data_IF_492735604494
#
_entry.id   IF_492735604494
#
_cell.length_a   1.000
_cell.length_b   1.000
_cell.length_c   1.000
_cell.angle_alpha   90.00
_cell.angle_beta   90.00
_cell.angle_gamma   90.00
#
_symmetry.space_group_name_H-M   'P 1'
#
loop_
_entity.id
_entity.type
_entity.pdbx_description
1 polymer ?
#
# COMPACT_ATOMS: atom_id res chain seq x y z
N UNK A 1 -10.49 -4.65 31.36
CA UNK A 1 -10.01 -4.17 30.61
C UNK A 1 -8.99 -5.52 29.85
N UNK A 2 -9.39 -5.36 28.58
CA UNK A 2 -8.85 -6.65 27.68
C UNK A 2 -7.84 -5.99 26.81
N UNK A 3 -6.62 -6.06 26.84
CA UNK A 3 -5.59 -5.72 25.73
C UNK A 3 -6.32 -6.10 23.88
N UNK A 4 -6.72 -5.20 23.47
CA UNK A 4 -7.12 -5.90 22.11
C UNK A 4 -6.31 -4.48 21.38
N UNK A 5 -4.49 -5.45 21.79
CA UNK A 5 -3.30 -4.59 21.01
C UNK A 5 -3.72 -4.78 19.52
N UNK A 6 -3.73 -3.26 19.08
CA UNK A 6 -3.73 -3.07 17.60
C UNK A 6 -2.62 -3.79 17.16
N UNK A 7 -2.59 -4.62 16.70
CA UNK A 7 -2.37 -5.99 15.54
C UNK A 7 -1.81 -4.50 14.23
N UNK A 8 -0.81 -4.35 13.55
CA UNK A 8 -0.60 -3.25 12.95
C UNK A 8 -1.11 -3.53 11.66
N UNK A 9 -2.50 -2.94 11.01
CA UNK A 9 -3.08 -3.07 9.68
C UNK A 9 -1.72 -2.85 8.93
N UNK A 10 -0.54 -2.42 9.03
CA UNK A 10 0.43 -2.52 8.76
C UNK A 10 0.98 -3.84 8.07
N UNK A 11 1.05 -4.97 8.95
CA UNK A 11 1.52 -6.22 9.31
C UNK A 11 0.43 -7.27 8.20
N UNK A 12 -0.48 -7.02 8.26
CA UNK A 12 -1.96 -7.86 7.93
C UNK A 12 -1.95 -7.50 6.10
N UNK A 13 -1.18 -6.28 5.86
CA UNK A 13 -1.44 -6.07 4.03
C UNK A 13 -0.07 -6.29 3.40
N UNK A 14 0.60 -6.33 4.26
CA UNK A 14 2.76 -6.94 3.77
C UNK A 14 2.44 -8.67 3.48
N UNK A 15 1.17 -9.34 4.50
CA UNK A 15 1.33 -10.84 4.08
C UNK A 15 0.15 -10.90 3.12
N UNK A 16 -0.30 -9.91 2.36
CA UNK A 16 -1.27 -10.22 1.09
C UNK A 16 -0.44 -10.34 0.06
N UNK A 17 1.30 -10.06 0.16
CA UNK A 17 1.77 -10.19 -1.20
C UNK A 17 3.01 -11.54 -0.63
N UNK A 18 3.48 -12.14 -1.77
CA UNK A 18 4.47 -12.83 -1.73
C UNK A 18 5.72 -12.01 -1.23
N UNK A 19 6.80 -12.93 -0.54
CA UNK A 19 7.90 -12.92 0.26
C UNK A 19 8.46 -11.54 -0.87
N UNK A 20 8.79 -12.21 -1.87
CA UNK A 20 9.80 -11.68 -2.66
C UNK A 20 9.62 -9.87 -2.99
N UNK A 21 8.15 -10.00 -3.26
CA UNK A 21 7.95 -8.63 -3.47
C UNK A 21 7.73 -7.35 -2.36
N UNK A 22 7.85 -8.53 -0.52
CA UNK A 22 7.31 -6.85 0.44
C UNK A 22 8.90 -6.04 0.25
N UNK A 23 9.71 -5.96 -0.44
CA UNK A 23 10.98 -5.14 -0.88
C UNK A 23 10.04 -4.26 -1.45
N UNK A 24 10.06 -4.49 -2.70
CA UNK A 24 9.16 -3.18 -4.17
C UNK A 24 8.20 -2.62 -3.08
N UNK A 25 7.05 -3.41 -2.51
CA UNK A 25 6.30 -2.86 -2.06
C UNK A 25 6.39 -1.50 -0.55
N UNK A 26 6.95 -1.89 0.07
CA UNK A 26 7.68 -0.87 1.06
C UNK A 26 8.13 0.32 0.64
N UNK A 27 9.00 0.08 -0.74
CA UNK A 27 9.45 1.12 -1.56
C UNK A 27 8.30 1.94 -1.80
N UNK A 28 7.07 1.27 -2.59
CA UNK A 28 6.43 1.87 -2.98
C UNK A 28 5.29 3.01 -2.17
N UNK A 29 5.23 2.25 -1.02
CA UNK A 29 4.40 2.54 -0.59
C UNK A 29 5.21 4.00 0.59
N UNK A 30 6.41 3.77 0.51
CA UNK A 30 6.84 4.70 1.63
C UNK A 30 6.94 6.15 0.62
N UNK A 31 7.30 5.91 -0.61
CA UNK A 31 7.35 6.86 -1.78
C UNK A 31 5.67 7.81 -2.04
N UNK A 32 4.84 6.57 -2.11
CA UNK A 32 3.16 7.83 -1.63
C UNK A 32 2.68 8.16 -0.35
N UNK A 33 3.72 7.97 0.64
CA UNK A 33 3.68 8.21 1.96
C UNK A 33 4.06 9.75 2.39
N UNK A 34 6.09 9.73 1.47
CA UNK A 34 6.52 10.73 1.51
C UNK A 34 5.99 11.99 0.89
N UNK A 35 5.40 11.42 -0.31
CA UNK A 35 4.80 12.64 -1.43
C UNK A 35 3.19 12.65 -0.78
N UNK A 36 2.46 12.18 0.00
CA UNK A 36 1.16 12.35 0.69
C UNK A 36 1.66 13.12 1.95
N UNK A 37 2.48 13.63 2.66
CA UNK A 37 3.03 13.88 3.91
C UNK A 37 3.11 15.60 2.84
N UNK A 38 3.67 15.62 2.11
CA UNK A 38 3.85 16.78 1.65
C UNK A 38 3.30 17.48 0.57
N UNK A 39 2.09 16.83 0.71
CA UNK A 39 0.86 18.08 0.15
C UNK A 39 0.40 19.37 0.85
N UNK A 40 0.34 20.63 -0.04
CA UNK A 40 -0.44 20.30 -1.39
C UNK A 40 1.13 20.24 -2.56
N UNK A 41 2.37 20.62 -1.87
CA UNK A 41 3.23 21.24 -2.27
C UNK A 41 3.43 19.87 -3.45
N UNK A 42 3.54 19.12 -3.08
CA UNK A 42 3.75 17.19 -4.45
C UNK A 42 2.89 16.66 -4.53
N UNK A 43 1.58 17.18 -4.67
CA UNK A 43 0.25 16.76 -5.60
C UNK A 43 0.55 15.61 -6.71
N UNK A 44 0.84 16.63 -7.60
CA UNK A 44 1.95 15.67 -8.87
C UNK A 44 2.59 14.56 -8.20
N UNK A 45 3.33 14.89 -7.92
CA UNK A 45 4.07 13.57 -7.38
C UNK A 45 3.64 12.54 -6.82
N UNK A 46 2.40 12.77 -6.02
CA UNK A 46 1.41 12.20 -5.04
C UNK A 46 0.92 11.03 -6.34
N UNK A 47 0.16 11.66 -7.01
CA UNK A 47 -0.43 11.32 -7.58
C UNK A 47 0.32 10.13 -8.80
N UNK A 48 1.13 10.32 -9.61
CA UNK A 48 2.32 9.40 -10.05
C UNK A 48 2.85 8.54 -9.12
N UNK A 49 2.89 8.96 -8.09
CA UNK A 49 3.45 7.97 -6.98
C UNK A 49 2.55 6.60 -6.85
N UNK A 50 0.91 7.09 -6.62
CA UNK A 50 0.09 6.55 -6.72
C UNK A 50 -0.58 5.31 -7.87
N UNK A 51 -0.46 6.62 -9.08
CA UNK A 51 -0.28 5.75 -10.53
C UNK A 51 0.75 3.89 -10.50
N UNK A 52 1.62 4.44 -10.14
CA UNK A 52 2.65 3.38 -10.27
C UNK A 52 2.51 2.42 -9.15
N UNK A 53 1.94 2.22 -7.88
CA UNK A 53 1.53 1.75 -7.15
C UNK A 53 0.12 0.64 -7.54
N UNK A 54 -0.66 1.04 -8.33
CA UNK A 54 -1.71 0.43 -8.83
C UNK A 54 -1.54 -0.20 -10.49
N UNK A 55 -0.40 0.34 -10.81
CA UNK A 55 0.28 -0.62 -11.73
C UNK A 55 0.84 -1.36 -11.17
N UNK A 56 1.09 -1.14 -10.23
CA UNK A 56 2.35 -2.79 -9.48
C UNK A 56 0.89 -3.68 -8.98
N UNK A 57 0.11 -3.03 -8.29
CA UNK A 57 -1.14 -4.33 -7.52
C UNK A 57 -1.93 -4.93 -8.82
N UNK A 58 -2.07 -4.18 -9.58
CA UNK A 58 -2.82 -4.47 -11.40
C UNK A 58 -1.93 -5.74 -11.73
N UNK A 59 -0.98 -5.05 -11.74
CA UNK A 59 0.13 -6.59 -12.15
C UNK A 59 0.35 -7.74 -11.89
N UNK A 60 -0.01 -7.96 -10.08
CA UNK A 60 0.06 -8.50 -9.55
C UNK A 60 -1.33 -9.34 -9.20
N UNK A 61 -2.29 -8.50 -9.51
CA UNK A 61 -3.77 -9.23 -9.71
C UNK A 61 -3.67 -10.14 -11.27
N UNK A 62 -3.21 -9.70 -12.12
CA UNK A 62 -3.30 -9.94 -13.29
C UNK A 62 -2.43 -11.51 -13.17
N UNK A 63 -1.52 -11.53 -12.88
CA UNK A 63 -0.49 -13.04 -12.41
C UNK A 63 -1.14 -13.82 -12.14
N UNK A 64 -1.81 -13.71 -11.42
CA UNK A 64 -2.51 -14.28 -9.95
C UNK A 64 -1.71 -14.73 -8.62
N UNK A 65 -1.08 -13.58 -8.17
CA UNK A 65 0.12 -13.82 -6.88
C UNK A 65 -0.75 -12.89 -5.78
N UNK A 66 -2.26 -12.22 -5.89
CA UNK A 66 -3.03 -11.54 -5.05
C UNK A 66 -4.19 -11.89 -5.28
N UNK A 67 -5.04 -12.25 -4.71
CA UNK A 67 -6.52 -12.50 -4.54
C UNK A 67 -7.05 -10.82 -4.98
N UNK A 68 -8.39 -11.06 -5.63
CA UNK A 68 -9.42 -10.17 -5.20
C UNK A 68 -9.18 -9.05 -4.15
N UNK A 69 -9.89 -9.67 -3.13
CA UNK A 69 -9.54 -8.78 -2.09
C UNK A 69 -8.28 -8.17 -1.71
N UNK A 70 -6.94 -8.74 -1.67
CA UNK A 70 -6.32 -8.77 -1.49
C UNK A 70 -5.52 -7.10 -2.49
N UNK A 71 -5.77 -7.42 -3.59
CA UNK A 71 -6.14 -6.23 -4.46
C UNK A 71 -6.60 -4.86 -3.92
N UNK A 72 -7.93 -5.40 -3.75
CA UNK A 72 -8.34 -3.97 -3.45
C UNK A 72 -7.88 -3.17 -1.67
N UNK A 73 -7.59 -4.11 -0.81
CA UNK A 73 -6.90 -3.67 0.38
C UNK A 73 -5.59 -2.88 0.11
N UNK A 74 -4.57 -3.60 -1.11
CA UNK A 74 -3.51 -2.70 -1.33
C UNK A 74 -3.40 -1.53 -2.15
N UNK A 75 -5.04 -1.42 -2.46
CA UNK A 75 -5.16 -0.47 -3.57
C UNK A 75 -5.55 0.93 -2.55
N UNK A 76 -6.64 0.33 -1.82
CA UNK A 76 -6.86 1.47 -0.38
C UNK A 76 -5.76 1.97 0.60
N UNK A 77 -4.83 1.45 0.47
CA UNK A 77 -3.56 1.30 1.42
C UNK A 77 -2.73 2.70 0.56
N UNK A 78 -2.90 2.84 -0.47
CA UNK A 78 -2.06 3.89 -1.79
C UNK A 78 -2.71 5.09 -1.48
N UNK A 79 -4.05 4.99 -1.41
CA UNK A 79 -5.32 6.21 -1.23
C UNK A 79 -5.21 6.55 0.12
N UNK A 80 -4.89 5.65 1.06
CA UNK A 80 -4.97 6.10 2.65
C UNK A 80 -3.79 5.78 3.37
N UNK A 81 -2.48 6.41 2.83
CA UNK A 81 -1.51 5.15 3.67
C UNK A 81 -0.49 5.72 4.76
N UNK A 82 -1.64 6.30 5.36
CA UNK A 82 -1.63 6.31 7.12
C UNK A 82 -2.84 5.91 7.58
N UNK A 83 -3.87 5.87 6.70
CA UNK A 83 -5.23 5.23 7.77
C UNK A 83 -5.03 3.19 8.04
N UNK A 84 -4.14 3.36 8.61
CA UNK A 84 -3.35 1.72 9.36
C UNK A 84 -3.38 2.19 10.77
N UNK A 85 -3.79 3.10 11.47
CA UNK A 85 -3.62 3.23 13.00
C UNK A 85 -4.78 2.51 13.64
#
# INVERSE_FOLDING_TARGET
MASNASQPAQTYRYELLPNNLHADWTIIVDRVRTAYDRKPESATQLENARQHGFGFVRALAAAGLVTVAAKADLMELLLYPRSSC
#
